data_IF_945427119005
#
_entry.id   IF_945427119005
#
_cell.length_a   1.000
_cell.length_b   1.000
_cell.length_c   1.000
_cell.angle_alpha   90.00
_cell.angle_beta   90.00
_cell.angle_gamma   90.00
#
_symmetry.space_group_name_H-M   'P 1'
#
loop_
_entity.id
_entity.type
_entity.pdbx_description
1 polymer ?
#
# COMPACT_ATOMS: atom_id res chain seq x y z
N UNK A 1 -10.81 1.60 22.28
CA UNK A 1 -10.57 1.98 21.15
C UNK A 1 -9.44 1.82 20.11
N UNK A 2 -10.18 0.26 19.48
CA UNK A 2 -9.63 -0.21 18.47
C UNK A 2 -8.82 0.47 17.78
N UNK A 3 -7.48 -0.09 17.41
CA UNK A 3 -6.55 0.29 16.80
C UNK A 3 -6.90 0.37 15.02
N UNK A 4 -6.75 1.25 14.44
CA UNK A 4 -6.88 0.64 13.07
C UNK A 4 -5.60 0.19 12.45
N UNK A 5 -5.04 -0.93 12.76
CA UNK A 5 -3.43 -1.21 12.32
C UNK A 5 -3.71 -1.21 10.63
N UNK A 6 -3.21 -0.21 9.94
CA UNK A 6 -2.61 -0.56 8.39
C UNK A 6 -0.85 -1.58 8.15
N UNK A 7 -0.75 -2.37 7.87
CA UNK A 7 -0.04 -3.44 7.49
C UNK A 7 0.33 -3.07 5.82
N UNK A 8 1.39 -2.08 5.60
CA UNK A 8 1.80 -2.13 3.98
C UNK A 8 2.66 -2.91 3.48
N UNK A 9 2.69 -4.06 3.25
CA UNK A 9 3.77 -4.84 3.25
C UNK A 9 4.19 -4.96 1.75
N UNK A 10 5.15 -4.36 0.82
CA UNK A 10 6.09 -4.99 -0.16
C UNK A 10 6.45 -5.90 -0.91
N UNK A 11 5.99 -6.68 -1.82
CA UNK A 11 6.54 -7.34 -2.49
C UNK A 11 7.60 -7.06 -2.89
N UNK A 12 7.87 -6.15 -3.23
CA UNK A 12 9.63 -5.43 -3.46
C UNK A 12 10.82 -5.62 -3.12
N UNK A 13 10.57 -6.11 -1.31
CA UNK A 13 11.93 -6.59 -1.34
C UNK A 13 12.37 -8.25 -1.32
N UNK A 14 12.78 -8.86 -2.50
CA UNK A 14 12.77 -10.27 -3.24
C UNK A 14 13.32 -11.51 -2.46
N UNK A 15 12.72 -11.28 -0.62
CA UNK A 15 13.10 -12.34 -0.07
C UNK A 15 12.31 -12.95 0.29
N UNK A 16 10.49 -12.85 0.04
CA UNK A 16 9.63 -13.82 0.59
C UNK A 16 9.25 -15.04 -0.30
N UNK A 17 10.45 -15.86 -0.88
CA UNK A 17 10.73 -17.24 -1.03
C UNK A 17 10.17 -18.33 -0.15
N UNK A 18 8.81 -18.09 -0.18
CA UNK A 18 7.83 -19.36 0.79
C UNK A 18 8.38 -20.38 0.93
N UNK A 19 9.55 -20.96 1.59
CA UNK A 19 10.15 -22.06 1.58
C UNK A 19 9.18 -23.53 1.81
N UNK A 20 8.88 -23.96 0.44
CA UNK A 20 8.26 -25.69 1.05
C UNK A 20 9.20 -26.35 0.70
N UNK A 21 10.24 -27.00 1.62
CA UNK A 21 11.45 -27.54 1.47
C UNK A 21 11.42 -29.35 0.46
N UNK A 22 10.77 -28.98 -0.80
CA UNK A 22 10.89 -30.36 -1.81
C UNK A 22 10.14 -30.00 -3.37
N UNK A 23 10.56 -28.07 -3.50
CA UNK A 23 10.36 -28.26 -4.67
C UNK A 23 12.12 -27.47 -6.11
N UNK A 24 11.95 -27.67 -7.14
CA UNK A 24 13.22 -27.30 -7.78
C UNK A 24 13.22 -26.08 -7.80
N UNK A 25 14.09 -25.25 -8.08
CA UNK A 25 14.39 -23.97 -7.59
C UNK A 25 13.80 -23.33 -8.90
N UNK A 26 12.67 -23.01 -9.23
CA UNK A 26 12.20 -22.16 -10.60
C UNK A 26 12.88 -20.59 -9.95
N UNK A 27 13.88 -19.52 -9.97
CA UNK A 27 13.81 -18.40 -10.12
C UNK A 27 12.36 -18.05 -10.76
N UNK A 28 11.23 -17.81 -10.54
CA UNK A 28 9.84 -17.20 -10.50
C UNK A 28 10.61 -15.73 -10.60
N UNK A 29 10.23 -15.08 -11.91
CA UNK A 29 10.31 -13.48 -12.33
C UNK A 29 9.50 -13.41 -11.11
N UNK A 30 9.58 -11.92 -10.73
CA UNK A 30 8.63 -11.17 -9.77
C UNK A 30 7.63 -11.44 -10.19
N UNK A 31 6.16 -11.94 -9.11
CA UNK A 31 5.03 -13.25 -9.22
C UNK A 31 4.33 -12.27 -9.93
N UNK A 32 4.53 -11.09 -10.20
CA UNK A 32 3.97 -9.92 -10.41
C UNK A 32 4.64 -9.43 -11.53
N UNK A 33 3.90 -8.76 -12.74
CA UNK A 33 4.36 -8.23 -13.83
C UNK A 33 4.60 -6.19 -12.95
N UNK A 34 5.92 -5.88 -13.08
CA UNK A 34 6.14 -4.58 -12.70
C UNK A 34 6.49 -3.67 -14.18
N UNK A 35 5.68 -2.48 -14.00
CA UNK A 35 5.69 -1.21 -14.55
C UNK A 35 6.89 -0.60 -14.40
N UNK A 36 8.14 -0.78 -15.52
CA UNK A 36 9.55 -0.41 -14.90
C UNK A 36 9.08 1.52 -15.62
N UNK A 37 8.25 1.83 -15.86
CA UNK A 37 7.86 3.50 -16.34
C UNK A 37 7.63 3.84 -14.94
N UNK A 38 6.48 3.08 -14.73
CA UNK A 38 5.81 3.76 -13.46
C UNK A 38 6.72 3.63 -12.27
N UNK A 39 7.60 2.44 -11.91
CA UNK A 39 7.98 2.16 -10.74
C UNK A 39 9.25 3.33 -10.37
N UNK A 40 9.55 4.18 -11.70
CA UNK A 40 10.53 5.19 -11.51
C UNK A 40 10.27 6.10 -10.88
N UNK A 41 8.92 6.44 -10.97
CA UNK A 41 8.00 7.59 -10.09
C UNK A 41 6.98 7.20 -9.35
N UNK A 42 6.90 8.18 -8.08
CA UNK A 42 5.56 7.68 -7.13
C UNK A 42 4.58 9.30 -7.42
N UNK A 43 3.48 9.53 -6.76
CA UNK A 43 2.32 10.24 -7.39
C UNK A 43 1.77 10.72 -5.98
N UNK A 44 2.03 11.64 -5.33
CA UNK A 44 1.62 12.36 -3.88
C UNK A 44 0.52 13.49 -4.62
N UNK A 45 -1.07 13.38 -3.88
CA UNK A 45 -1.93 14.82 -4.19
C UNK A 45 -1.57 15.41 -3.81
N UNK A 46 -2.31 16.72 -5.13
CA UNK A 46 -1.76 18.27 -4.87
C UNK A 46 -2.89 18.87 -4.07
N UNK A 47 -3.84 18.40 -4.22
CA UNK A 47 -5.38 18.80 -4.22
C UNK A 47 -5.71 19.12 -2.96
N UNK A 48 -4.77 18.18 -2.02
CA UNK A 48 -5.36 18.07 -0.60
C UNK A 48 -3.96 18.92 0.36
N UNK A 49 -4.30 19.37 1.63
CA UNK A 49 -3.20 20.33 2.34
C UNK A 49 -2.00 18.82 2.68
N UNK A 50 -1.05 19.29 1.93
CA UNK A 50 0.15 18.23 2.24
C UNK A 50 0.34 18.45 3.62
N UNK A 51 0.52 17.23 4.84
CA UNK A 51 1.09 17.52 6.04
C UNK A 51 2.47 16.67 5.74
N UNK A 52 3.53 17.25 6.31
CA UNK A 52 4.73 16.55 6.31
C UNK A 52 4.68 15.25 6.57
N UNK A 53 4.32 15.27 7.49
CA UNK A 53 4.66 13.27 8.32
C UNK A 53 3.75 12.71 7.32
N UNK A 54 3.02 13.10 6.69
CA UNK A 54 2.11 12.40 6.09
C UNK A 54 2.75 11.93 4.69
N UNK A 55 3.53 12.92 3.92
CA UNK A 55 4.43 12.67 2.81
C UNK A 55 5.69 11.70 3.12
N UNK A 56 6.08 12.07 4.41
CA UNK A 56 7.21 10.91 4.70
C UNK A 56 6.27 9.66 5.12
N UNK A 57 5.73 9.68 5.66
CA UNK A 57 5.18 8.26 5.94
C UNK A 57 4.75 7.44 4.82
N UNK A 58 4.69 8.35 3.68
CA UNK A 58 4.03 7.47 2.62
C UNK A 58 5.48 7.10 1.74
N UNK A 59 6.46 8.32 1.87
CA UNK A 59 7.33 7.65 1.55
C UNK A 59 8.61 6.97 1.88
N UNK A 60 8.37 6.34 3.15
CA UNK A 60 8.77 5.54 3.60
C UNK A 60 7.73 3.69 3.69
N UNK A 61 6.45 4.25 3.54
CA UNK A 61 6.33 3.10 2.99
C UNK A 61 5.88 2.33 1.35
N UNK A 62 6.33 3.56 0.25
CA UNK A 62 7.02 2.76 -0.69
C UNK A 62 8.12 2.22 -0.47
N UNK A 63 9.03 2.38 -0.16
CA UNK A 63 10.42 1.32 -0.44
C UNK A 63 10.46 0.43 0.90
N UNK A 64 10.06 0.59 2.02
CA UNK A 64 9.80 -0.06 3.10
C UNK A 64 8.55 -0.44 3.62
N UNK A 65 8.85 -2.07 4.12
CA UNK A 65 7.78 -2.73 5.07
C UNK A 65 7.14 -1.44 6.24
N UNK A 66 6.27 -0.95 6.02
CA UNK A 66 6.19 0.27 6.91
C UNK A 66 4.91 -0.23 8.24
N UNK A 67 4.50 0.05 9.33
CA UNK A 67 3.94 -0.08 9.65
C UNK A 67 3.86 1.17 10.63
N UNK A 68 2.32 1.97 9.87
CA UNK A 68 1.82 3.35 10.85
C UNK A 68 0.99 2.94 12.02
N UNK A 69 0.95 3.76 12.85
CA UNK A 69 0.71 3.45 14.20
C UNK A 69 -0.24 5.35 14.70
N UNK A 70 -0.66 5.88 13.81
CA UNK A 70 -1.24 7.33 14.24
C UNK A 70 -2.46 7.24 15.11
N UNK A 71 -3.03 7.79 15.44
CA UNK A 71 -4.52 8.00 16.08
C UNK A 71 -5.55 8.14 14.81
N UNK A 72 -6.85 7.84 15.31
CA UNK A 72 -7.92 8.25 13.96
C UNK A 72 -7.85 9.69 13.57
N UNK A 73 -8.51 10.27 13.03
CA UNK A 73 -8.36 11.38 12.77
C UNK A 73 -7.30 12.34 11.69
N UNK A 74 -6.23 11.39 12.01
CA UNK A 74 -4.67 11.94 11.68
C UNK A 74 -4.42 11.58 10.17
N UNK A 75 -5.50 10.98 9.40
CA UNK A 75 -5.17 10.87 7.93
C UNK A 75 -4.21 9.40 7.35
N UNK A 76 -4.65 8.90 8.58
CA UNK A 76 -4.52 7.05 8.00
C UNK A 76 -4.89 6.69 6.66
N UNK A 77 -6.02 6.65 6.46
CA UNK A 77 -6.70 5.99 5.19
C UNK A 77 -6.24 7.04 3.85
N UNK A 78 -6.15 8.34 4.08
CA UNK A 78 -5.23 8.86 3.43
C UNK A 78 -3.60 8.59 2.87
N UNK A 79 -2.74 8.16 3.86
CA UNK A 79 -1.90 7.50 3.47
C UNK A 79 -1.95 6.27 2.63
N UNK A 80 -2.71 5.20 3.36
CA UNK A 80 -3.26 3.87 2.69
C UNK A 80 -3.63 4.22 1.41
N UNK A 81 -4.84 5.49 0.41
CA UNK A 81 -4.96 6.05 -0.66
C UNK A 81 -3.78 5.52 -1.26
N UNK A 82 -2.89 6.42 -0.83
CA UNK A 82 -1.74 6.75 -1.41
C UNK A 82 -1.11 5.79 -2.18
N UNK A 83 -0.38 5.20 -0.75
CA UNK A 83 0.27 4.21 -1.23
C UNK A 83 -0.50 2.90 -2.42
N UNK A 84 -1.41 2.68 -1.53
CA UNK A 84 -2.35 2.31 -3.17
C UNK A 84 -2.47 2.29 -4.32
N UNK A 85 -2.70 3.81 -4.25
CA UNK A 85 -2.85 4.10 -5.46
C UNK A 85 -1.31 3.60 -6.42
N UNK A 86 0.01 4.14 -5.96
CA UNK A 86 1.63 4.08 -6.59
C UNK A 86 1.59 2.50 -6.80
N UNK A 87 1.35 1.59 -5.47
CA UNK A 87 1.38 0.18 -5.91
C UNK A 87 0.57 -0.40 -7.18
N UNK A 88 -0.66 0.13 -7.28
CA UNK A 88 -1.21 0.01 -8.31
C UNK A 88 -0.95 0.64 -9.42
N UNK A 89 0.32 1.58 -9.52
CA UNK A 89 0.80 1.93 -10.85
C UNK A 89 1.89 0.95 -10.94
N UNK A 90 2.67 0.43 -10.03
CA UNK A 90 4.19 -0.12 -10.01
C UNK A 90 3.19 -1.11 -10.75
N UNK A 91 2.09 -1.75 -9.73
CA UNK A 91 1.75 -3.50 -10.11
C UNK A 91 0.55 -3.54 -11.04
N UNK A 92 0.40 -3.55 -11.82
CA UNK A 92 -0.78 -3.40 -13.02
C UNK A 92 -1.40 -4.58 -13.03
N UNK A 93 -0.82 -5.72 -12.75
CA UNK A 93 -1.66 -7.07 -12.63
C UNK A 93 -0.78 -7.55 -11.03
N UNK A 94 -0.89 -7.02 -9.98
CA UNK A 94 -0.78 -7.21 -8.45
C UNK A 94 -1.95 -6.90 -8.38
N UNK A 95 -2.66 -7.39 -7.13
CA UNK A 95 -3.74 -6.92 -5.88
C UNK A 95 -3.44 -6.36 -4.79
N UNK A 96 -4.20 -5.69 -4.60
CA UNK A 96 -3.95 -4.86 -2.97
C UNK A 96 -4.94 -5.34 -2.69
N UNK A 97 -4.68 -6.00 -0.96
CA UNK A 97 -6.47 -5.97 -0.21
C UNK A 97 -5.93 -5.55 1.09
N UNK A 98 -7.47 -4.56 1.06
CA UNK A 98 -7.10 -3.67 2.59
C UNK A 98 -8.46 -4.57 3.27
N UNK A 99 -7.68 -4.97 4.67
CA UNK A 99 -8.07 -5.78 5.48
C UNK A 99 -9.00 -4.88 6.51
N UNK A 100 -10.05 -5.15 6.95
CA UNK A 100 -11.02 -4.58 8.06
C UNK A 100 -11.60 -5.22 8.81
N UNK A 101 -11.91 -5.31 9.69
CA UNK A 101 -12.28 -6.45 11.07
C UNK A 101 -13.95 -6.31 11.00
N UNK A 102 -14.93 -5.49 10.17
CA UNK A 102 -15.91 -5.37 10.29
C UNK A 102 -16.59 -5.14 8.56
N UNK A 103 -17.91 -5.75 8.09
CA UNK A 103 -18.18 -4.74 6.88
C UNK A 103 -18.46 -3.49 6.86
N UNK A 104 -19.25 -2.70 7.90
CA UNK A 104 -19.61 -1.65 8.14
C UNK A 104 -18.26 -0.85 7.74
N UNK A 105 -17.05 -1.21 8.58
CA UNK A 105 -15.37 -0.32 7.95
C UNK A 105 -14.91 -0.78 6.99
N UNK A 106 -15.23 -1.40 6.21
CA UNK A 106 -15.23 -1.92 4.75
C UNK A 106 -15.54 -0.60 3.91
N UNK A 107 -17.03 -0.62 4.13
CA UNK A 107 -17.71 0.72 3.24
C UNK A 107 -17.09 2.02 3.37
N UNK A 108 -16.81 2.48 4.77
CA UNK A 108 -16.65 3.96 4.79
C UNK A 108 -15.18 3.53 4.81
N UNK A 109 -14.22 2.83 4.51
CA UNK A 109 -12.90 2.84 3.87
C UNK A 109 -12.74 2.99 2.59
N UNK A 110 -13.62 2.36 1.54
CA UNK A 110 -13.95 2.20 0.48
C UNK A 110 -14.32 4.15 -0.17
N UNK A 111 -15.12 4.53 0.87
CA UNK A 111 -15.85 5.84 0.41
C UNK A 111 -14.80 6.60 0.35
N UNK A 112 -13.80 6.79 1.64
CA UNK A 112 -12.78 7.50 2.04
C UNK A 112 -11.22 7.29 1.05
N UNK A 113 -11.20 5.94 0.71
CA UNK A 113 -10.35 5.83 -0.51
C UNK A 113 -10.91 6.47 -1.98
N UNK A 114 -12.11 6.47 -2.24
CA UNK A 114 -12.63 7.12 -3.61
C UNK A 114 -12.38 8.42 -3.78
N UNK A 115 -12.55 8.99 -2.34
CA UNK A 115 -12.66 10.65 -2.36
C UNK A 115 -11.33 11.20 -1.97
N UNK A 116 -10.44 10.16 -1.84
CA UNK A 116 -8.69 10.95 -2.04
C UNK A 116 -8.17 10.45 -3.33
N UNK A 117 -8.11 9.57 -3.92
CA UNK A 117 -7.16 9.44 -5.10
C UNK A 117 -8.06 8.71 -6.14
N UNK A 118 -9.58 8.22 -5.83
CA UNK A 118 -10.30 8.00 -7.06
C UNK A 118 -10.43 6.77 -7.60
N UNK A 119 -9.37 5.95 -6.62
CA UNK A 119 -9.52 4.28 -6.69
C UNK A 119 -10.53 3.70 -5.64
#
# INVERSE_FOLDING_TARGET
MRQRTMVLSNYLHGKGCFRRPSMEIEYGLCAVSLDHEAVKTWIYPTNVEGREYQKYMVEKAMFTNTLIALPTGLGKTFIAAVVMYNYFRWFPEGKIIFTCPSRPLVTQQIEACHNTVGI
#
